data_IF_751341414787
#
_entry.id   IF_751341414787
#
_cell.length_a   1.000
_cell.length_b   1.000
_cell.length_c   1.000
_cell.angle_alpha   90.00
_cell.angle_beta   90.00
_cell.angle_gamma   90.00
#
_symmetry.space_group_name_H-M   'P 1'
#
loop_
_entity.id
_entity.type
_entity.pdbx_description
1 polymer ?
#
# COMPACT_ATOMS: atom_id res chain seq x y z
N UNK A 1 14.51 13.87 -0.08
CA UNK A 1 14.93 14.16 1.36
C UNK A 1 15.33 12.82 1.65
N UNK A 2 16.27 12.51 3.00
CA UNK A 2 16.57 11.43 3.66
C UNK A 2 15.58 10.73 4.33
N UNK A 3 15.05 9.29 3.62
CA UNK A 3 14.38 8.59 4.53
C UNK A 3 14.14 8.58 5.99
N UNK A 4 13.29 8.41 6.82
CA UNK A 4 13.37 8.60 8.40
C UNK A 4 13.04 7.10 8.63
N UNK A 5 13.96 6.53 9.13
CA UNK A 5 14.30 5.26 9.34
C UNK A 5 13.52 4.48 10.57
N UNK A 6 13.79 5.66 11.92
CA UNK A 6 13.11 5.04 13.29
C UNK A 6 11.60 5.62 13.10
N UNK A 7 11.08 6.58 12.75
CA UNK A 7 9.50 6.70 12.31
C UNK A 7 9.03 5.70 12.11
N UNK A 8 9.64 4.50 10.71
CA UNK A 8 9.15 3.73 10.07
C UNK A 8 9.13 2.40 11.12
N UNK A 9 10.46 2.31 11.97
CA UNK A 9 10.58 1.63 12.64
C UNK A 9 9.28 1.31 13.93
N UNK A 10 9.22 3.08 14.64
CA UNK A 10 8.28 2.96 15.78
C UNK A 10 7.15 2.27 15.10
N UNK A 11 6.19 2.90 14.06
CA UNK A 11 5.25 2.38 13.04
C UNK A 11 4.96 0.44 13.37
N UNK A 12 5.79 0.63 12.39
CA UNK A 12 5.90 -1.22 12.56
C UNK A 12 5.92 -1.86 14.04
N UNK A 13 6.88 -1.65 15.00
CA UNK A 13 6.96 -2.03 16.10
C UNK A 13 5.16 -2.03 16.92
N UNK A 14 4.99 -0.51 16.47
CA UNK A 14 3.13 -0.38 17.32
C UNK A 14 2.01 -1.29 16.27
N UNK A 15 2.36 -2.07 15.38
CA UNK A 15 1.37 -2.96 14.50
C UNK A 15 2.44 -4.54 14.85
N UNK A 16 2.70 -4.58 16.07
CA UNK A 16 3.21 -6.09 16.13
C UNK A 16 3.98 -6.38 15.37
N UNK A 17 4.75 -5.95 14.37
CA UNK A 17 5.61 -5.95 12.90
C UNK A 17 6.79 -6.47 13.53
N UNK A 18 7.21 -8.16 13.78
CA UNK A 18 8.44 -8.65 13.61
C UNK A 18 9.96 -7.87 13.17
N UNK A 19 10.61 -7.46 13.10
CA UNK A 19 12.21 -6.60 12.56
C UNK A 19 13.16 -7.61 13.12
N UNK A 20 13.98 -7.79 12.16
CA UNK A 20 15.10 -8.72 12.22
C UNK A 20 16.51 -7.87 11.46
N UNK A 21 17.33 -8.02 12.17
CA UNK A 21 18.56 -7.35 11.94
C UNK A 21 18.59 -7.46 10.54
N UNK A 22 19.29 -5.94 10.12
CA UNK A 22 19.67 -5.45 8.65
C UNK A 22 20.34 -6.42 7.65
N UNK A 23 20.08 -6.17 6.39
CA UNK A 23 21.09 -6.85 5.07
C UNK A 23 22.45 -6.44 5.43
N UNK A 24 23.27 -7.30 5.01
CA UNK A 24 24.62 -6.84 4.50
C UNK A 24 24.74 -6.74 3.40
N UNK A 25 25.95 -5.61 2.75
CA UNK A 25 26.63 -5.70 1.41
C UNK A 25 26.03 -6.62 0.66
N UNK A 26 27.07 -7.74 1.11
CA UNK A 26 27.34 -9.02 0.79
C UNK A 26 25.70 -9.71 0.56
N UNK A 27 25.12 -9.65 1.31
CA UNK A 27 23.65 -10.64 1.13
C UNK A 27 22.91 -9.73 0.41
N UNK A 28 23.04 -8.49 0.12
CA UNK A 28 22.44 -7.74 -1.00
C UNK A 28 22.29 -8.24 -2.30
N UNK A 29 23.67 -8.10 -2.40
CA UNK A 29 24.43 -8.37 -3.40
C UNK A 29 23.93 -9.99 -4.21
N UNK A 30 24.42 -11.18 -3.10
CA UNK A 30 23.58 -12.21 -2.93
C UNK A 30 22.38 -12.32 -3.92
N UNK A 31 21.46 -11.62 -2.95
CA UNK A 31 19.47 -11.72 -3.81
C UNK A 31 19.42 -11.02 -4.68
N UNK A 32 20.15 -9.93 -4.59
CA UNK A 32 20.19 -8.93 -6.64
C UNK A 32 20.28 -10.05 -7.46
N UNK A 33 21.71 -10.38 -7.37
CA UNK A 33 22.26 -11.68 -8.60
C UNK A 33 21.55 -12.92 -8.35
N UNK A 34 20.78 -13.15 -7.58
CA UNK A 34 20.04 -14.38 -7.55
C UNK A 34 18.32 -14.82 -8.27
N UNK A 35 17.72 -13.19 -7.70
CA UNK A 35 16.38 -12.81 -8.34
C UNK A 35 16.65 -11.81 -9.75
N UNK A 36 17.82 -11.59 -10.01
CA UNK A 36 17.60 -10.21 -11.12
C UNK A 36 16.97 -9.20 -10.68
N UNK A 37 17.01 -8.49 -9.51
CA UNK A 37 16.73 -7.21 -9.13
C UNK A 37 17.68 -6.17 -8.84
N UNK A 38 17.01 -5.06 -8.54
CA UNK A 38 18.14 -3.97 -7.90
C UNK A 38 17.64 -3.52 -6.87
N UNK A 39 17.24 -3.47 -5.63
CA UNK A 39 17.36 -2.76 -4.54
C UNK A 39 16.85 -1.30 -4.63
N UNK A 40 15.69 -0.36 -5.23
CA UNK A 40 16.54 0.98 -5.06
C UNK A 40 16.85 1.40 -3.41
N UNK A 41 17.92 2.97 -3.73
CA UNK A 41 18.33 3.24 -2.63
C UNK A 41 17.40 3.76 -1.07
N UNK A 42 16.17 4.02 -1.51
CA UNK A 42 15.86 4.20 -0.60
C UNK A 42 15.12 2.61 0.56
N UNK A 43 14.57 1.87 -0.12
CA UNK A 43 14.98 0.50 0.28
C UNK A 43 15.52 -0.24 1.03
N UNK A 44 17.04 -0.34 0.07
CA UNK A 44 18.24 -0.98 0.62
C UNK A 44 19.02 -0.15 1.64
N UNK A 45 18.12 1.21 1.44
CA UNK A 45 18.80 2.19 3.36
C UNK A 45 17.61 1.68 4.32
N UNK A 46 16.55 1.26 4.03
CA UNK A 46 15.69 0.46 5.15
C UNK A 46 16.02 -0.83 5.47
N UNK A 47 16.36 -1.60 4.69
CA UNK A 47 16.51 -2.85 4.64
C UNK A 47 17.88 -3.10 5.18
N UNK A 48 18.92 -2.16 5.02
CA UNK A 48 20.24 -2.31 5.87
C UNK A 48 20.23 -1.51 7.51
N UNK A 49 18.93 -1.08 7.51
CA UNK A 49 18.49 -0.66 9.40
C UNK A 49 17.92 -1.93 9.72
N UNK A 50 17.09 -2.61 8.89
CA UNK A 50 16.21 -3.48 9.37
C UNK A 50 15.37 -4.43 8.52
N UNK A 51 15.08 -5.87 8.93
CA UNK A 51 14.50 -6.63 7.97
C UNK A 51 12.89 -6.65 8.63
N UNK A 52 11.36 -6.12 7.74
CA UNK A 52 10.65 -6.76 8.54
C UNK A 52 10.09 -7.98 8.63
N UNK A 53 9.50 -8.58 9.15
CA UNK A 53 8.91 -10.30 8.76
C UNK A 53 8.50 -10.14 7.34
N UNK A 54 8.23 -9.94 6.69
CA UNK A 54 7.18 -9.51 5.47
C UNK A 54 7.53 -10.86 4.29
N UNK A 55 9.09 -10.17 4.21
CA UNK A 55 10.34 -11.00 3.08
C UNK A 55 10.89 -11.33 3.46
N UNK A 56 11.34 -13.14 4.09
CA UNK A 56 12.57 -13.31 4.30
C UNK A 56 13.53 -13.50 2.84
N UNK A 57 13.96 -12.12 3.15
CA UNK A 57 15.29 -12.38 1.09
C UNK A 57 16.68 -13.06 2.07
N UNK A 58 16.88 -13.09 3.43
CA UNK A 58 18.15 -14.15 3.70
C UNK A 58 18.03 -15.99 3.11
N UNK A 59 17.24 -16.13 3.35
CA UNK A 59 16.58 -17.50 3.12
C UNK A 59 16.49 -18.10 2.02
N UNK A 60 17.17 -18.91 1.75
CA UNK A 60 17.18 -19.38 0.24
C UNK A 60 16.60 -20.59 0.41
N UNK A 61 16.02 -21.45 1.10
CA UNK A 61 15.17 -22.52 1.13
C UNK A 61 14.14 -22.89 -0.05
N UNK A 62 13.84 -23.69 -0.99
CA UNK A 62 13.12 -23.99 -1.91
C UNK A 62 11.67 -23.25 -1.85
N UNK A 63 11.11 -23.37 -0.31
CA UNK A 63 10.12 -22.94 0.01
C UNK A 63 9.82 -21.27 -0.09
N UNK A 64 10.76 -20.98 0.52
CA UNK A 64 10.91 -19.20 0.61
C UNK A 64 11.02 -18.77 -0.82
N UNK A 65 11.85 -19.44 -1.44
CA UNK A 65 12.63 -18.93 -3.06
C UNK A 65 11.14 -19.12 -3.77
N UNK A 66 10.56 -20.22 -3.50
CA UNK A 66 9.16 -19.81 -4.53
C UNK A 66 8.08 -19.16 -4.00
N UNK A 67 7.90 -18.90 -2.58
CA UNK A 67 7.18 -17.41 -2.24
C UNK A 67 7.54 -16.08 -2.53
N UNK A 68 8.94 -16.44 -2.31
CA UNK A 68 9.58 -15.18 -3.50
C UNK A 68 9.35 -14.27 -4.75
N UNK A 69 9.43 -15.37 -5.55
CA UNK A 69 9.31 -15.85 -6.54
C UNK A 69 8.25 -15.59 -7.08
N UNK A 70 6.93 -16.11 -6.50
CA UNK A 70 5.51 -16.07 -6.32
C UNK A 70 5.26 -14.44 -6.49
N UNK A 71 5.88 -13.82 -5.36
CA UNK A 71 5.45 -12.55 -5.25
C UNK A 71 6.09 -11.22 -6.62
N UNK A 72 7.01 -11.46 -6.82
CA UNK A 72 7.50 -11.36 -8.15
C UNK A 72 7.34 -11.27 -9.21
N UNK A 73 6.28 -12.19 -9.53
CA UNK A 73 6.22 -12.33 -10.89
C UNK A 73 4.37 -12.14 -10.46
N UNK A 74 3.63 -11.54 -9.92
CA UNK A 74 2.22 -11.58 -9.20
C UNK A 74 2.17 -10.37 -10.00
N UNK A 75 2.74 -9.25 -10.52
CA UNK A 75 2.40 -7.77 -11.03
C UNK A 75 2.15 -8.85 -12.72
N UNK A 76 3.09 -9.32 -13.59
CA UNK A 76 2.96 -10.09 -14.30
C UNK A 76 2.31 -10.89 -14.85
N UNK A 77 1.58 -11.89 -13.74
CA UNK A 77 0.60 -12.84 -13.76
C UNK A 77 -0.68 -12.13 -13.48
N UNK A 78 -1.36 -11.11 -13.07
CA UNK A 78 -2.21 -9.92 -12.76
C UNK A 78 -2.99 -9.63 -14.52
N UNK A 79 -1.37 -9.16 -15.11
CA UNK A 79 -1.74 -8.59 -16.10
C UNK A 79 -2.31 -9.91 -17.04
N UNK A 80 -1.72 -10.89 -17.27
CA UNK A 80 -1.87 -12.01 -18.18
C UNK A 80 -2.68 -12.80 -17.51
N UNK A 81 -3.68 -12.66 -16.41
CA UNK A 81 -4.97 -12.65 -15.94
C UNK A 81 -6.04 -11.86 -16.68
N UNK A 82 -5.96 -10.73 -16.56
CA UNK A 82 -6.79 -10.08 -17.11
C UNK A 82 -6.94 -9.61 -18.36
N UNK A 83 -5.90 -10.02 -19.63
CA UNK A 83 -5.92 -10.17 -20.53
C UNK A 83 -6.58 -11.53 -20.98
N UNK A 84 -6.47 -12.17 -20.48
CA UNK A 84 -7.56 -13.51 -20.30
C UNK A 84 -8.92 -13.42 -20.16
N UNK A 85 -9.28 -12.73 -19.54
CA UNK A 85 -10.96 -12.70 -18.27
C UNK A 85 -11.49 -11.50 -19.00
N UNK A 86 -10.51 -10.12 -18.83
CA UNK A 86 -11.36 -8.88 -18.64
C UNK A 86 -11.14 -8.00 -19.94
N UNK A 87 -10.60 -8.47 -21.18
CA UNK A 87 -10.17 -8.30 -22.39
C UNK A 87 -8.96 -7.16 -21.94
N UNK A 88 -8.25 -7.11 -21.76
CA UNK A 88 -7.13 -6.21 -21.08
C UNK A 88 -6.21 -6.50 -22.19
N UNK A 89 -6.45 -5.11 -23.17
CA UNK A 89 -4.57 -5.26 -24.20
C UNK A 89 -4.14 -3.33 -24.20
N UNK A 90 -2.76 -3.56 -24.19
CA UNK A 90 -2.17 -2.18 -24.33
C UNK A 90 -1.33 -1.96 -25.91
N UNK A 91 -1.86 -1.41 -26.03
CA UNK A 91 -1.18 -0.78 -27.52
C UNK A 91 0.53 -1.23 -27.74
N UNK A 92 1.39 -1.19 -26.68
CA UNK A 92 2.66 -2.08 -26.79
C UNK A 92 2.77 -3.25 -26.83
N UNK A 93 1.98 -3.67 -26.43
CA UNK A 93 1.73 -5.27 -26.93
C UNK A 93 1.50 -5.81 -28.33
N UNK A 94 1.59 -4.83 -29.04
CA UNK A 94 1.32 -5.10 -30.88
C UNK A 94 -0.13 -5.36 -31.48
N UNK A 95 -0.53 -6.17 -31.84
CA UNK A 95 -1.71 -6.41 -32.43
C UNK A 95 -2.47 -7.43 -31.73
N UNK A 96 -3.65 -7.44 -31.32
CA UNK A 96 -4.35 -7.99 -30.78
C UNK A 96 -4.99 -8.96 -31.36
N UNK A 97 -4.87 -10.63 -31.72
CA UNK A 97 -5.07 -11.98 -32.07
C UNK A 97 -6.92 -12.26 -31.57
N UNK A 98 -7.46 -13.14 -32.44
CA UNK A 98 -8.68 -13.56 -31.73
C UNK A 98 -8.29 -14.68 -30.88
N UNK A 99 -6.78 -15.55 -30.72
CA UNK A 99 -6.21 -16.38 -29.78
C UNK A 99 -6.10 -15.89 -28.57
N UNK A 100 -6.68 -15.45 -27.35
CA UNK A 100 -6.40 -15.52 -26.46
C UNK A 100 -5.10 -16.13 -25.86
N UNK A 101 -4.58 -17.68 -25.69
CA UNK A 101 -3.23 -18.12 -25.22
C UNK A 101 -2.08 -17.32 -26.48
N UNK A 102 -2.55 -16.89 -27.80
CA UNK A 102 -1.30 -16.34 -28.59
C UNK A 102 -1.20 -14.87 -27.96
N UNK A 103 -2.36 -14.10 -27.36
CA UNK A 103 -2.45 -12.77 -26.68
C UNK A 103 -1.36 -12.45 -25.34
N UNK A 104 -1.83 -13.91 -24.93
CA UNK A 104 -1.37 -14.21 -23.59
C UNK A 104 0.20 -14.27 -23.92
N UNK A 105 0.90 -14.89 -24.28
CA UNK A 105 2.29 -15.11 -25.30
C UNK A 105 2.78 -14.02 -25.64
N UNK A 106 2.32 -13.20 -26.62
CA UNK A 106 2.57 -11.41 -26.92
C UNK A 106 2.83 -10.72 -25.85
N UNK A 107 2.19 -10.59 -24.97
CA UNK A 107 1.92 -9.97 -23.74
C UNK A 107 3.09 -10.53 -23.13
N UNK A 108 3.24 -11.36 -22.62
CA UNK A 108 4.34 -12.57 -21.58
C UNK A 108 5.61 -12.14 -22.53
N UNK A 109 5.90 -12.21 -23.48
CA UNK A 109 7.00 -12.21 -24.62
C UNK A 109 7.44 -10.24 -24.23
N UNK A 110 6.79 -9.70 -23.78
CA UNK A 110 7.25 -7.88 -24.28
C UNK A 110 7.46 -7.56 -22.60
N UNK A 111 6.55 -8.46 -21.94
CA UNK A 111 6.96 -7.88 -20.24
C UNK A 111 8.02 -8.32 -20.08
N UNK A 112 8.14 -9.45 -20.21
CA UNK A 112 10.22 -10.60 -20.45
C UNK A 112 11.00 -10.17 -20.79
N UNK A 113 11.02 -9.42 -21.94
CA UNK A 113 11.95 -8.89 -22.95
C UNK A 113 12.04 -7.29 -22.41
N UNK A 114 11.43 -6.44 -21.72
CA UNK A 114 11.32 -5.33 -22.00
C UNK A 114 12.38 -5.34 -20.67
N UNK A 115 12.99 -4.14 -20.56
CA UNK A 115 13.80 -3.43 -19.42
C UNK A 115 13.14 -2.51 -18.55
N UNK A 116 14.25 -1.99 -17.64
CA UNK A 116 13.82 -1.49 -16.47
C UNK A 116 13.21 -0.02 -16.95
N UNK A 117 13.63 0.61 -18.55
CA UNK A 117 12.94 1.81 -19.12
C UNK A 117 12.31 1.52 -19.44
N UNK A 118 11.43 0.37 -19.91
CA UNK A 118 10.04 0.33 -20.45
C UNK A 118 9.00 -0.08 -19.81
N UNK A 119 9.68 -1.32 -18.95
CA UNK A 119 8.71 -1.93 -17.66
C UNK A 119 9.58 -2.58 -16.70
N UNK A 120 9.89 -1.43 -15.65
CA UNK A 120 10.45 -1.76 -14.96
C UNK A 120 9.80 -2.83 -13.42
N UNK A 121 10.83 -3.83 -13.32
CA UNK A 121 10.52 -4.70 -12.62
C UNK A 121 10.07 -3.90 -11.33
N UNK A 122 9.19 -5.04 -10.83
CA UNK A 122 8.86 -4.39 -9.14
C UNK A 122 9.21 -5.74 -7.95
N UNK A 123 9.28 -4.88 -7.15
CA UNK A 123 10.09 -5.24 -6.03
C UNK A 123 8.84 -5.23 -4.74
N UNK A 124 8.43 -6.85 -3.97
CA UNK A 124 7.67 -6.46 -3.20
C UNK A 124 7.90 -5.67 -1.74
N UNK A 125 7.03 -5.13 -1.42
CA UNK A 125 6.92 -4.52 0.28
C UNK A 125 6.43 -5.02 0.95
N UNK A 126 5.17 -4.94 0.97
CA UNK A 126 4.48 -5.63 1.81
C UNK A 126 2.88 -6.28 1.08
N UNK A 127 2.53 -7.31 0.94
CA UNK A 127 0.93 -7.64 0.35
C UNK A 127 1.23 -7.62 -1.21
N UNK A 128 0.68 -7.23 -1.67
CA UNK A 128 0.23 -6.47 -3.19
C UNK A 128 0.57 -4.91 -3.33
N UNK A 129 1.99 -4.38 -2.81
CA UNK A 129 2.40 -3.12 -2.34
C UNK A 129 3.84 -3.49 -2.57
N UNK A 130 4.15 -2.57 -4.04
CA UNK A 130 5.58 -2.83 -4.78
C UNK A 130 6.32 -1.45 -5.00
N UNK A 131 7.05 -1.73 -4.79
CA UNK A 131 8.29 0.01 -5.48
C UNK A 131 9.13 -0.69 -6.95
N UNK A 132 9.34 -0.24 -7.36
CA UNK A 132 10.01 -0.28 -9.25
C UNK A 132 11.44 -0.29 -8.58
N UNK A 133 11.90 -0.85 -9.74
CA UNK A 133 13.78 -1.20 -9.69
C UNK A 133 14.25 -0.21 -10.43
N UNK A 134 14.29 0.74 -9.14
CA UNK A 134 15.53 1.82 -9.83
C UNK A 134 16.24 2.05 -8.96
N UNK A 135 17.37 1.68 -8.83
CA UNK A 135 18.78 1.43 -7.98
C UNK A 135 18.73 2.67 -7.04
N UNK A 136 18.82 3.95 -8.28
CA UNK A 136 19.64 5.14 -7.87
C UNK A 136 18.71 5.96 -7.75
N UNK A 137 17.18 5.64 -7.16
CA UNK A 137 16.20 6.66 -6.99
C UNK A 137 15.75 6.54 -5.06
N UNK A 138 16.45 7.96 -4.84
CA UNK A 138 15.71 8.13 -3.32
C UNK A 138 14.13 7.73 -3.31
N UNK A 139 13.73 8.73 -3.61
CA UNK A 139 11.86 9.06 -3.32
C UNK A 139 11.34 8.43 -4.83
N UNK A 140 10.73 6.44 -4.29
CA UNK A 140 10.18 6.39 -5.05
C UNK A 140 8.61 6.12 -4.44
N UNK A 141 8.27 5.74 -5.78
CA UNK A 141 6.88 5.84 -4.92
C UNK A 141 6.43 4.35 -4.85
N UNK A 142 5.55 3.87 -3.69
CA UNK A 142 5.12 2.46 -3.21
C UNK A 142 3.26 2.67 -4.58
N UNK A 143 3.28 1.58 -5.16
CA UNK A 143 1.99 1.59 -6.11
C UNK A 143 1.21 -0.15 -5.17
N UNK A 144 0.40 -0.12 -5.26
CA UNK A 144 -0.55 -0.99 -5.45
C UNK A 144 -1.14 -2.14 -7.06
N UNK A 145 -0.73 -3.12 -6.46
CA UNK A 145 -1.23 -3.97 -8.02
C UNK A 145 -1.85 -5.28 -7.78
N UNK A 146 -3.04 -4.79 -8.11
CA UNK A 146 -3.73 -6.05 -7.73
C UNK A 146 -4.55 -6.60 -9.49
N UNK A 147 -3.47 -7.21 -10.23
CA UNK A 147 -4.12 -7.09 -11.81
C UNK A 147 -4.10 -5.73 -12.28
N UNK A 148 -4.52 -5.48 -13.63
CA UNK A 148 -4.76 -3.89 -14.00
C UNK A 148 -5.23 -2.77 -13.12
N UNK A 149 -5.73 -3.37 -12.21
CA UNK A 149 -6.25 -2.31 -10.53
C UNK A 149 -4.93 -1.71 -10.08
N UNK A 150 -4.45 -0.98 -10.92
CA UNK A 150 -3.07 -0.33 -10.33
C UNK A 150 -3.05 1.12 -9.43
N UNK A 151 -2.59 1.36 -8.35
CA UNK A 151 -2.95 2.76 -8.41
C UNK A 151 -1.74 3.13 -7.07
N UNK A 152 -1.25 4.58 -6.65
CA UNK A 152 -0.60 5.07 -6.56
C UNK A 152 -0.82 4.87 -4.46
N UNK A 153 0.45 4.03 -3.97
CA UNK A 153 -0.27 3.97 -2.61
C UNK A 153 0.35 4.96 -1.18
N UNK A 154 1.71 5.69 -1.48
CA UNK A 154 2.03 6.22 -1.09
C UNK A 154 3.52 7.13 -1.93
N UNK A 155 3.94 7.97 -1.83
CA UNK A 155 4.23 9.09 -2.21
C UNK A 155 6.29 8.74 -2.17
N UNK A 156 6.90 8.09 -1.52
CA UNK A 156 8.00 7.44 -0.85
C UNK A 156 7.39 6.14 -0.02
N UNK A 157 8.25 5.15 0.90
CA UNK A 157 8.15 4.58 1.66
C UNK A 157 7.79 5.08 3.14
N UNK A 158 8.34 6.30 3.46
CA UNK A 158 7.98 6.50 4.51
C UNK A 158 6.59 7.06 4.76
N UNK A 159 5.52 7.89 3.63
CA UNK A 159 4.30 8.22 3.13
C UNK A 159 3.83 6.63 3.13
N UNK A 160 3.83 5.76 2.76
CA UNK A 160 3.47 4.35 2.22
C UNK A 160 3.25 3.66 3.80
N UNK A 161 4.29 3.21 4.61
CA UNK A 161 4.27 2.94 5.91
C UNK A 161 3.52 3.36 7.00
N UNK A 162 3.37 5.08 6.50
CA UNK A 162 2.58 5.93 7.81
C UNK A 162 1.34 5.43 7.39
N UNK A 163 0.80 5.33 5.96
CA UNK A 163 -0.49 5.02 5.66
C UNK A 163 -1.03 4.11 5.77
N UNK A 164 -0.30 2.71 5.24
CA UNK A 164 -0.32 1.22 5.71
C UNK A 164 -0.94 0.71 7.17
N UNK A 165 -0.35 1.33 7.89
CA UNK A 165 0.72 0.97 9.40
C UNK A 165 -0.16 1.89 10.33
N UNK A 166 -0.17 3.22 10.10
CA UNK A 166 -0.58 4.18 10.92
C UNK A 166 -1.98 4.99 11.51
N UNK A 167 -2.51 4.97 10.25
CA UNK A 167 -3.96 4.81 10.23
C UNK A 167 -4.80 4.11 10.97
N UNK A 168 -4.41 2.29 10.76
CA UNK A 168 -4.93 1.32 11.50
C UNK A 168 -4.67 1.88 13.32
N UNK A 169 -3.75 2.46 13.69
CA UNK A 169 -3.63 2.89 15.70
C UNK A 169 -4.69 4.28 15.41
N UNK A 170 -4.92 5.11 14.68
CA UNK A 170 -5.92 6.30 14.74
C UNK A 170 -7.26 5.32 14.96
N UNK A 171 -7.65 4.54 14.51
CA UNK A 171 -8.35 3.89 14.31
C UNK A 171 -8.90 3.23 15.50
N UNK A 172 -7.59 2.38 16.49
CA UNK A 172 -7.94 1.09 17.31
C UNK A 172 -8.32 2.44 18.44
N UNK A 173 -7.35 3.65 18.52
CA UNK A 173 -6.97 4.62 19.04
C UNK A 173 -8.57 5.41 19.31
N UNK A 174 -9.27 5.85 18.40
CA UNK A 174 -10.49 6.11 18.48
C UNK A 174 -11.75 5.20 19.56
N UNK A 175 -11.45 3.97 18.99
CA UNK A 175 -12.43 2.72 19.27
C UNK A 175 -12.28 2.58 20.84
N UNK A 176 -10.65 3.01 21.31
CA UNK A 176 -10.27 2.54 22.57
C UNK A 176 -10.50 4.34 23.73
N UNK A 177 -10.71 4.86 22.80
CA UNK A 177 -11.18 6.27 23.45
C UNK A 177 -12.74 6.56 24.11
N UNK A 178 -13.53 5.81 22.29
CA UNK A 178 -14.78 6.06 22.45
C UNK A 178 -15.37 4.99 23.72
N UNK A 179 -14.88 3.58 24.24
CA UNK A 179 -14.90 2.59 24.31
C UNK A 179 -14.98 3.08 26.15
N UNK A 180 -13.97 3.81 26.20
CA UNK A 180 -13.51 4.42 27.61
C UNK A 180 -14.67 5.76 28.13
N UNK A 181 -14.93 6.30 26.90
CA UNK A 181 -16.29 7.39 27.94
C UNK A 181 -17.35 6.76 27.52
N UNK A 182 -17.99 5.63 27.08
CA UNK A 182 -18.88 4.74 27.23
C UNK A 182 -19.01 3.82 28.61
N UNK A 183 -18.13 3.81 28.99
CA UNK A 183 -17.68 2.97 30.49
C UNK A 183 -17.83 3.92 31.74
N UNK A 184 -17.18 5.43 31.56
CA UNK A 184 -17.29 6.49 32.54
C UNK A 184 -18.77 6.86 32.37
N UNK A 185 -20.00 7.26 30.92
CA UNK A 185 -20.80 7.85 31.46
C UNK A 185 -21.87 6.58 31.79
N UNK A 186 -21.28 5.55 32.56
CA UNK A 186 -22.32 4.37 33.14
C UNK A 186 -22.29 4.67 34.61
N UNK A 187 -21.00 4.74 34.54
CA UNK A 187 -20.59 4.79 36.11
C UNK A 187 -21.22 6.29 36.59
N UNK A 188 -21.15 7.18 35.92
CA UNK A 188 -22.22 8.42 36.44
C UNK A 188 -23.60 8.41 36.36
N UNK A 189 -24.17 7.34 35.91
CA UNK A 189 -25.52 7.08 35.57
C UNK A 189 -26.18 6.62 37.41
N UNK A 190 -25.32 5.31 37.03
CA UNK A 190 -25.43 4.55 38.04
C UNK A 190 -25.15 5.78 40.14
N UNK A 191 -24.54 6.67 40.04
CA UNK A 191 -24.50 7.40 41.69
C UNK A 191 -25.70 8.77 41.08
N UNK A 192 -26.25 8.60 40.38
CA UNK A 192 -27.31 9.98 39.98
C UNK A 192 -28.72 8.94 40.07
N UNK A 193 -28.77 7.98 40.52
CA UNK A 193 -29.71 7.14 40.84
C UNK A 193 -30.57 6.81 41.64
N UNK A 194 -29.53 7.03 42.96
CA UNK A 194 -29.54 7.17 44.44
C UNK A 194 -30.44 8.32 44.80
N UNK A 195 -30.59 9.80 43.96
CA UNK A 195 -30.92 11.53 45.15
C UNK A 195 -32.20 11.68 43.56
N UNK A 196 -32.66 11.19 43.34
CA UNK A 196 -34.00 11.84 42.78
C UNK A 196 -35.14 11.24 42.42
N UNK A 197 -36.39 10.43 43.67
CA UNK A 197 -37.57 11.03 43.77
C UNK A 197 -38.00 12.31 43.97
N UNK A 198 -38.26 13.14 42.92
CA UNK A 198 -39.55 14.28 42.74
C UNK A 198 -38.49 15.34 41.91
N UNK A 199 -39.67 15.49 40.80
CA UNK A 199 -39.73 16.26 39.86
C UNK A 199 -40.04 16.35 38.41
N UNK A 200 -41.10 16.25 37.55
CA UNK A 200 -41.43 15.81 36.46
C UNK A 200 -41.82 17.40 35.80
N UNK A 201 -41.08 18.05 34.86
CA UNK A 201 -41.79 18.79 33.60
C UNK A 201 -40.87 18.98 32.69
N UNK A 202 -40.76 18.93 31.49
CA UNK A 202 -40.37 19.85 30.17
C UNK A 202 -38.98 19.85 29.74
N UNK A 203 -38.40 19.22 28.91
CA UNK A 203 -38.16 19.54 27.60
C UNK A 203 -37.01 18.90 26.68
N UNK A 204 -37.59 18.52 25.79
CA UNK A 204 -36.74 17.87 24.68
C UNK A 204 -37.31 18.88 23.84
N UNK A 205 -36.38 18.97 23.07
CA UNK A 205 -35.62 19.33 21.79
C UNK A 205 -34.55 20.25 22.35
N UNK A 206 -33.32 19.71 21.24
CA UNK A 206 -32.13 20.67 20.67
C UNK A 206 -30.86 19.88 21.13
N UNK A 207 -30.86 18.30 20.58
CA UNK A 207 -29.51 17.35 20.64
C UNK A 207 -29.48 16.86 18.85
N UNK A 208 -30.09 17.22 18.29
CA UNK A 208 -30.08 16.34 16.91
C UNK A 208 -29.54 17.12 15.68
N UNK A 209 -28.73 18.39 16.32
CA UNK A 209 -28.27 18.99 15.56
C UNK A 209 -26.82 19.31 15.12
N UNK A 210 -26.49 19.09 16.34
CA UNK A 210 -24.68 18.89 16.54
C UNK A 210 -24.08 17.72 16.03
N UNK A 211 -24.87 15.91 15.97
CA UNK A 211 -24.46 15.34 15.59
C UNK A 211 -24.17 14.72 13.86
N UNK A 212 -24.97 15.47 13.09
CA UNK A 212 -24.94 15.83 11.82
C UNK A 212 -23.80 16.46 10.98
N UNK A 213 -23.39 17.16 11.63
CA UNK A 213 -22.29 18.56 11.39
C UNK A 213 -20.69 17.40 11.46
N UNK A 214 -20.79 17.00 12.66
CA UNK A 214 -19.50 15.78 12.75
C UNK A 214 -19.44 14.34 11.57
N UNK A 215 -20.54 14.10 11.46
CA UNK A 215 -20.90 13.11 10.40
C UNK A 215 -19.81 13.29 9.33
N UNK A 216 -20.10 14.39 8.28
CA UNK A 216 -20.31 15.51 7.06
C UNK A 216 -18.88 15.42 7.37
N UNK A 217 -18.02 16.02 8.34
CA UNK A 217 -16.56 16.47 8.64
C UNK A 217 -15.86 15.07 8.53
N UNK A 218 -16.25 13.88 8.76
CA UNK A 218 -15.42 12.52 8.67
C UNK A 218 -15.64 12.25 6.91
N UNK A 219 -16.68 11.91 6.30
CA UNK A 219 -16.96 11.53 5.47
C UNK A 219 -15.93 13.01 4.13
N UNK A 220 -15.85 13.88 4.65
CA UNK A 220 -14.67 15.05 4.00
C UNK A 220 -13.61 14.69 4.04
N UNK A 221 -12.83 14.34 4.95
CA UNK A 221 -11.61 13.80 5.25
C UNK A 221 -10.83 12.30 4.52
N UNK A 222 -12.15 11.76 4.36
CA UNK A 222 -11.83 10.56 3.93
C UNK A 222 -11.51 10.65 2.32
N UNK A 223 -12.53 11.45 2.21
CA UNK A 223 -12.01 12.16 0.52
C UNK A 223 -11.06 12.38 0.04
N UNK A 224 -10.00 13.06 0.84
CA UNK A 224 -8.62 13.86 0.41
C UNK A 224 -7.95 13.34 0.84
N UNK A 225 -7.50 11.20 0.51
CA UNK A 225 -7.14 10.36 0.16
C UNK A 225 -6.43 10.67 -1.49
N UNK A 226 -6.74 10.78 -2.41
CA UNK A 226 -6.51 10.93 -3.12
C UNK A 226 -5.89 12.57 -3.64
N UNK A 227 -4.71 12.61 -3.27
CA UNK A 227 -3.49 13.77 -3.69
C UNK A 227 -3.67 13.98 -5.15
N UNK A 228 -3.70 15.23 -5.77
CA UNK A 228 -3.26 15.44 -7.62
C UNK A 228 -2.69 14.94 -7.59
N UNK A 229 -2.12 13.96 -8.56
CA UNK A 229 -0.95 13.48 -9.13
C UNK A 229 -0.06 14.33 -9.70
N UNK A 230 -0.35 15.53 -10.24
CA UNK A 230 0.21 17.09 -10.38
C UNK A 230 1.48 17.32 -9.72
N UNK A 231 0.92 17.18 -8.27
CA UNK A 231 2.36 17.62 -7.17
C UNK A 231 3.46 16.32 -6.66
N UNK A 232 3.30 15.47 -7.21
CA UNK A 232 4.36 14.22 -7.15
C UNK A 232 5.58 14.53 -7.77
N UNK A 233 6.59 14.73 -7.50
CA UNK A 233 8.03 15.43 -7.96
C UNK A 233 8.68 13.97 -7.50
N UNK A 234 8.28 12.85 -8.42
CA UNK A 234 8.99 11.44 -8.58
C UNK A 234 9.38 10.92 -10.07
N UNK A 235 10.08 9.68 -10.48
CA UNK A 235 10.62 9.09 -11.63
C UNK A 235 9.26 8.53 -12.30
N UNK A 236 8.38 9.31 -13.10
CA UNK A 236 7.95 8.31 -13.87
C UNK A 236 8.23 6.54 -14.25
N UNK A 237 6.72 6.01 -14.23
CA UNK A 237 6.96 4.05 -13.74
C UNK A 237 6.27 4.20 -15.12
N UNK A 238 7.23 3.42 -16.25
CA UNK A 238 6.33 3.10 -17.43
C UNK A 238 5.89 2.00 -17.37
N UNK A 239 5.09 1.64 -18.47
CA UNK A 239 4.13 1.21 -18.59
C UNK A 239 2.84 0.66 -17.22
N UNK A 240 3.37 0.58 -15.68
CA UNK A 240 3.05 0.79 -14.79
C UNK A 240 1.64 1.68 -14.51
N UNK A 241 2.12 2.67 -14.22
CA UNK A 241 1.47 4.13 -14.38
C UNK A 241 1.06 4.82 -15.86
N UNK A 242 1.05 4.34 -16.74
CA UNK A 242 0.00 4.41 -17.90
C UNK A 242 -1.36 3.54 -18.15
N UNK A 243 -0.97 2.28 -16.94
CA UNK A 243 -2.18 2.15 -16.62
C UNK A 243 -2.85 2.42 -15.55
N UNK A 244 -2.50 3.26 -14.72
CA UNK A 244 -2.81 4.24 -13.62
C UNK A 244 -3.97 5.18 -14.37
N UNK A 245 -2.97 5.91 -15.18
CA UNK A 245 -3.52 6.99 -16.26
C UNK A 245 -4.49 6.68 -17.43
N UNK A 246 -4.36 5.77 -18.02
CA UNK A 246 -5.91 4.93 -19.13
C UNK A 246 -6.98 4.88 -18.08
N UNK A 247 -7.40 4.72 -16.51
CA UNK A 247 -8.63 4.89 -16.11
C UNK A 247 -8.70 6.22 -15.82
N UNK A 248 -8.61 7.26 -16.24
CA UNK A 248 -8.82 8.94 -16.30
C UNK A 248 -8.89 9.09 -17.73
N UNK A 249 -8.69 8.53 -18.49
CA UNK A 249 -8.82 8.83 -20.22
C UNK A 249 -10.41 8.18 -20.64
N UNK A 250 -10.69 7.21 -20.20
CA UNK A 250 -12.04 6.53 -20.38
C UNK A 250 -13.51 7.38 -20.10
N UNK A 251 -13.41 8.40 -19.41
CA UNK A 251 -14.31 8.94 -18.81
C UNK A 251 -14.94 10.08 -19.46
N UNK A 252 -14.42 10.09 -21.12
CA UNK A 252 -14.97 11.47 -21.91
C UNK A 252 -15.64 10.91 -23.34
#
# INVERSE_FOLDING_TARGET
>A
MSINIEKIKEVLIKNNITLYDGLTDEEFEKIEKFYSIKFPISLRTLYKSFLPEFYNWRDFSEENVNKIKYYLNWPIEGILFDIQNNAFWKKCFGQRTNDINENKKIALEFLENSNNETVPKLIPVYAHRYVPCYPDIMDIPVISVYQTDIVFYGKNLEDYFKSEFGMKNCIDDFIKNYLKKKSNSKEDKNEEKIERNEDMSNNNKDDNIQNKEKEDNIEKEESKGCQNIADLHYKYIPFWEDIINCRFEDED
#
